data_IF_351018925245
#
_entry.id   IF_351018925245
#
_cell.length_a   1.000
_cell.length_b   1.000
_cell.length_c   1.000
_cell.angle_alpha   90.00
_cell.angle_beta   90.00
_cell.angle_gamma   90.00
#
_symmetry.space_group_name_H-M   'P 1'
#
loop_
_entity.id
_entity.type
_entity.pdbx_description
1 polymer ?
#
# COMPACT_ATOMS: atom_id res chain seq x y z
N UNK A 1 -2.75 19.14 -6.35
CA UNK A 1 -2.04 17.96 -7.05
C UNK A 1 -3.50 17.02 -7.53
N UNK A 2 -3.81 16.73 -8.24
CA UNK A 2 -5.28 16.24 -8.68
C UNK A 2 -4.50 14.33 -7.64
N UNK A 3 -6.06 14.05 -7.25
CA UNK A 3 -6.14 12.98 -6.61
C UNK A 3 -6.14 11.59 -7.98
N UNK A 4 -4.34 11.49 -7.63
CA UNK A 4 -4.34 9.85 -8.26
C UNK A 4 -5.40 8.75 -7.87
N UNK A 5 -6.41 8.86 -8.97
CA UNK A 5 -7.53 7.73 -9.17
C UNK A 5 -7.21 6.44 -9.28
N UNK A 6 -6.31 6.04 -8.27
CA UNK A 6 -5.60 4.71 -8.18
C UNK A 6 -4.14 4.21 -7.08
N UNK A 7 -4.49 3.32 -6.56
CA UNK A 7 -3.41 2.49 -5.55
C UNK A 7 -1.94 2.27 -6.21
N UNK A 8 -1.96 3.52 -6.49
CA UNK A 8 -0.35 3.38 -6.50
C UNK A 8 0.90 3.97 -5.53
N UNK A 9 1.32 2.81 -5.55
CA UNK A 9 2.71 2.64 -4.24
C UNK A 9 3.60 1.67 -4.34
N UNK A 10 4.59 2.20 -5.58
CA UNK A 10 5.78 1.80 -6.18
C UNK A 10 7.02 1.15 -5.18
N UNK A 11 7.76 0.87 -5.52
CA UNK A 11 7.87 -0.77 -5.89
C UNK A 11 6.48 -1.88 -5.45
N UNK A 12 5.82 -1.88 -4.26
CA UNK A 12 4.96 -2.72 -3.82
C UNK A 12 3.77 -2.98 -4.31
N UNK A 13 3.31 -1.90 -4.89
CA UNK A 13 1.91 -2.20 -5.87
C UNK A 13 1.94 -0.95 -7.37
N UNK A 14 1.44 -1.84 -8.37
CA UNK A 14 1.41 -1.29 -9.53
C UNK A 14 -0.37 -1.18 -9.74
N UNK A 15 -0.32 -0.41 -11.06
CA UNK A 15 -2.24 0.09 -10.95
C UNK A 15 -2.94 -0.98 -11.37
N UNK A 16 -2.22 -2.14 -11.94
CA UNK A 16 -2.70 -3.69 -12.63
C UNK A 16 -2.45 -4.82 -11.70
N UNK A 17 -2.08 -4.88 -10.28
CA UNK A 17 -1.77 -5.91 -9.46
C UNK A 17 -2.98 -5.99 -8.93
N UNK A 18 -3.54 -7.09 -8.16
CA UNK A 18 -4.41 -7.53 -7.57
C UNK A 18 -4.23 -7.46 -6.03
N UNK A 19 -4.97 -7.28 -5.33
CA UNK A 19 -4.82 -7.61 -3.71
C UNK A 19 -5.90 -8.49 -2.79
N UNK A 20 -4.92 -9.31 -2.30
CA UNK A 20 -6.04 -10.12 -1.50
C UNK A 20 -6.14 -9.38 0.03
N UNK A 21 -7.26 -8.91 0.15
CA UNK A 21 -7.33 -7.93 1.81
C UNK A 21 -8.33 -8.41 2.47
N UNK A 22 -7.67 -8.42 3.65
CA UNK A 22 -8.70 -8.51 4.76
C UNK A 22 -9.04 -7.14 5.26
N UNK A 23 -10.78 -7.57 5.40
CA UNK A 23 -11.09 -6.16 5.82
C UNK A 23 -11.73 -5.70 6.98
N UNK A 24 -11.77 -6.82 7.73
CA UNK A 24 -12.04 -7.14 9.13
C UNK A 24 -10.78 -6.14 9.79
N UNK A 25 -9.80 -6.65 9.37
CA UNK A 25 -8.51 -6.19 9.80
C UNK A 25 -8.34 -4.40 9.88
N UNK A 26 -9.30 -4.02 10.84
CA UNK A 26 -9.05 -2.15 10.64
C UNK A 26 -8.14 -1.34 11.15
N UNK A 27 -7.24 -2.40 12.08
CA UNK A 27 -6.01 -1.68 12.78
C UNK A 27 -4.82 -2.14 12.74
N UNK A 28 -3.95 -1.09 12.71
CA UNK A 28 -2.38 -1.59 12.75
C UNK A 28 -1.96 -2.37 13.72
N UNK A 29 -1.81 -4.18 13.01
CA UNK A 29 -1.52 -4.97 14.12
C UNK A 29 0.14 -5.36 13.98
N UNK A 30 0.46 -6.43 12.87
CA UNK A 30 1.84 -6.67 12.61
C UNK A 30 1.67 -5.30 11.52
N UNK A 31 3.75 -5.86 10.78
CA UNK A 31 4.50 -4.65 10.35
C UNK A 31 3.62 -5.30 8.78
N UNK A 32 3.11 -3.99 7.90
CA UNK A 32 2.76 -5.13 6.41
C UNK A 32 2.09 -3.52 5.85
N UNK A 33 1.77 -4.29 4.68
CA UNK A 33 0.67 -3.17 3.53
C UNK A 33 -0.53 -2.83 4.03
N UNK A 34 -1.35 -1.61 4.36
CA UNK A 34 -2.44 -1.69 4.84
C UNK A 34 -3.58 -0.83 3.66
N UNK A 35 -4.67 -1.00 3.19
CA UNK A 35 -5.47 -0.35 2.40
C UNK A 35 -5.95 0.83 3.81
N UNK A 36 -6.08 2.42 3.26
CA UNK A 36 -6.13 3.32 3.60
C UNK A 36 -7.20 4.20 3.00
N UNK A 37 -7.80 5.08 3.72
CA UNK A 37 -8.76 6.19 3.50
C UNK A 37 -7.65 7.29 3.94
N UNK A 38 -7.40 8.64 2.91
CA UNK A 38 -7.37 9.90 3.51
C UNK A 38 -8.33 10.27 3.87
N UNK A 39 -8.47 11.20 5.58
CA UNK A 39 -10.33 11.44 5.50
C UNK A 39 -9.86 13.02 5.98
N UNK A 40 -10.09 14.31 4.80
CA UNK A 40 -10.67 14.82 5.49
C UNK A 40 -11.65 16.27 5.29
N UNK A 41 -12.37 16.69 6.04
CA UNK A 41 -13.20 17.79 6.65
C UNK A 41 -14.30 16.37 6.53
N UNK A 42 -14.15 15.13 7.27
CA UNK A 42 -15.41 13.88 7.40
C UNK A 42 -15.79 13.36 6.29
N UNK A 43 -14.49 13.90 5.01
CA UNK A 43 -14.77 13.27 4.00
C UNK A 43 -13.71 12.11 3.61
N UNK A 44 -13.76 11.19 2.27
CA UNK A 44 -12.69 10.51 2.04
C UNK A 44 -12.18 11.27 0.58
N UNK A 45 -10.96 11.89 1.12
CA UNK A 45 -10.64 12.58 -0.41
C UNK A 45 -9.44 11.80 -0.82
N UNK A 46 -8.79 10.67 -0.14
CA UNK A 46 -8.49 9.64 -1.34
C UNK A 46 -8.00 8.09 -0.75
N UNK A 47 -7.92 7.33 -1.68
CA UNK A 47 -8.06 5.72 -1.08
C UNK A 47 -6.41 5.34 -1.94
N UNK A 48 -6.03 4.20 -1.00
CA UNK A 48 -4.45 3.59 -1.49
C UNK A 48 -3.88 2.82 -0.34
N UNK A 49 -2.82 2.47 -0.90
CA UNK A 49 -2.36 1.41 0.24
C UNK A 49 -1.37 2.26 0.92
N UNK A 50 -0.37 1.80 2.41
CA UNK A 50 0.55 2.59 2.95
C UNK A 50 1.23 1.28 3.62
N UNK A 51 2.48 1.44 3.63
CA UNK A 51 3.37 0.23 4.62
C UNK A 51 3.61 1.10 5.80
N UNK A 52 3.13 -0.24 7.02
CA UNK A 52 3.64 0.52 8.41
C UNK A 52 4.16 -0.52 9.08
N UNK A 53 5.42 -0.23 9.63
CA UNK A 53 5.83 -1.18 10.62
C UNK A 53 6.23 -0.03 12.15
N UNK A 54 6.83 -1.65 13.13
CA UNK A 54 7.20 -1.06 14.29
C UNK A 54 8.44 -0.96 14.54
N UNK A 55 9.07 0.41 15.28
CA UNK A 55 10.36 -0.61 16.06
C UNK A 55 10.65 -0.02 17.28
N UNK A 56 11.72 0.31 18.26
CA UNK A 56 11.77 0.61 19.27
C UNK A 56 11.11 1.64 19.74
N UNK A 57 11.01 2.93 18.56
CA UNK A 57 10.38 4.25 19.11
C UNK A 57 9.15 4.61 18.80
N UNK A 58 8.80 3.36 18.06
CA UNK A 58 6.77 3.37 17.68
C UNK A 58 6.61 2.60 16.20
N UNK A 59 5.57 3.67 16.32
CA UNK A 59 4.82 3.00 14.83
C UNK A 59 5.27 4.12 13.37
N UNK A 60 5.78 3.33 12.16
CA UNK A 60 6.22 4.34 11.24
C UNK A 60 5.42 4.51 10.27
N UNK A 61 5.60 5.12 9.32
CA UNK A 61 4.59 4.82 7.61
C UNK A 61 5.81 5.26 6.78
N UNK A 62 5.89 4.60 5.98
CA UNK A 62 6.13 4.58 4.49
C UNK A 62 5.66 5.71 3.67
N UNK A 63 5.74 6.80 3.39
CA UNK A 63 4.68 8.38 2.97
C UNK A 63 4.57 7.64 1.43
N UNK A 64 5.65 7.25 0.50
CA UNK A 64 5.95 6.91 -0.66
C UNK A 64 5.89 5.69 -1.43
N UNK A 65 6.01 4.45 -0.29
CA UNK A 65 6.68 3.56 -1.10
C UNK A 65 7.83 3.20 -1.34
N UNK A 66 8.73 3.99 -1.29
CA UNK A 66 10.17 4.43 -2.12
C UNK A 66 11.09 4.40 -0.58
N UNK A 67 10.71 4.00 0.74
CA UNK A 67 11.44 4.26 2.00
C UNK A 67 11.20 5.48 2.69
N UNK A 68 10.12 6.49 2.85
CA UNK A 68 10.47 7.60 2.58
C UNK A 68 9.62 7.47 4.60
N UNK A 69 10.04 6.71 5.45
CA UNK A 69 9.83 6.69 6.47
C UNK A 69 9.50 7.74 7.73
N UNK A 70 8.39 7.88 7.98
CA UNK A 70 8.17 8.68 9.24
C UNK A 70 7.46 8.37 10.69
N UNK A 71 7.79 8.51 11.83
CA UNK A 71 7.24 8.30 12.85
C UNK A 71 5.78 9.09 13.09
N UNK A 72 4.73 8.40 13.16
CA UNK A 72 3.50 8.83 13.66
C UNK A 72 3.45 8.18 15.08
N UNK A 73 2.20 8.85 15.65
CA UNK A 73 1.82 8.47 16.67
C UNK A 73 0.66 7.06 16.23
N UNK A 74 -0.34 7.34 15.23
CA UNK A 74 -1.12 6.58 14.91
C UNK A 74 -1.60 6.99 13.66
N UNK A 75 -2.59 6.13 12.41
CA UNK A 75 -3.08 6.50 11.54
C UNK A 75 -3.76 7.86 11.20
N UNK A 76 -4.63 7.81 12.32
CA UNK A 76 -5.77 9.13 12.53
C UNK A 76 -5.09 10.22 12.68
N UNK A 77 -3.51 10.13 13.54
CA UNK A 77 -3.06 11.63 13.58
C UNK A 77 -2.68 12.48 13.11
N UNK A 78 -2.13 11.23 11.35
CA UNK A 78 -2.11 12.23 10.08
C UNK A 78 -2.96 11.81 8.78
N UNK A 79 -4.58 12.11 9.65
CA UNK A 79 -5.31 11.82 8.96
C UNK A 79 -6.05 10.76 8.06
N UNK A 80 -5.28 9.29 8.53
CA UNK A 80 -5.13 7.95 7.73
C UNK A 80 -6.54 7.48 8.48
N UNK A 81 -7.49 6.60 7.75
CA UNK A 81 -8.60 5.32 8.47
C UNK A 81 -8.11 4.46 7.96
N UNK A 82 -7.36 3.34 8.46
CA UNK A 82 -7.33 1.98 7.94
C UNK A 82 -8.43 1.00 7.87
N UNK A 83 -8.81 0.47 6.57
CA UNK A 83 -9.80 0.16 5.74
C UNK A 83 -9.34 -1.63 5.91
N UNK A 84 -7.90 -2.11 5.98
CA UNK A 84 -8.05 -3.74 5.45
C UNK A 84 -6.44 -3.79 5.80
N UNK A 85 -6.31 -4.81 5.72
CA UNK A 85 -4.61 -5.40 5.54
C UNK A 85 -4.46 -6.39 4.55
N UNK A 86 -3.78 -6.09 3.94
CA UNK A 86 -3.41 -6.32 2.92
C UNK A 86 -2.49 -7.83 2.82
N UNK A 87 -3.15 -8.84 2.68
CA UNK A 87 -2.36 -10.15 3.09
C UNK A 87 -1.19 -10.66 1.70
N UNK A 88 -1.66 -10.09 0.40
CA UNK A 88 -0.94 -10.46 -0.19
C UNK A 88 -0.87 -9.72 -1.74
N UNK A 89 0.16 -9.54 -2.62
CA UNK A 89 -0.54 -8.77 -3.88
C UNK A 89 0.17 -9.79 -5.02
N UNK A 90 -0.79 -9.88 -6.01
CA UNK A 90 -0.56 -10.43 -7.30
C UNK A 90 -0.05 -9.62 -8.05
N UNK A 91 0.87 -9.86 -8.87
CA UNK A 91 1.48 -9.16 -9.74
C UNK A 91 1.41 -9.53 -11.72
N UNK A 92 0.14 -9.62 -12.32
CA UNK A 92 0.03 -10.68 -12.93
C UNK A 92 0.83 -9.76 -14.08
N UNK A 93 0.76 -8.33 -14.27
CA UNK A 93 1.43 -7.96 -15.87
C UNK A 93 2.77 -8.41 -15.85
N UNK A 94 3.64 -7.87 -14.59
CA UNK A 94 4.82 -8.36 -14.35
C UNK A 94 5.37 -9.78 -15.01
N UNK A 95 4.22 -10.64 -14.20
CA UNK A 95 4.40 -12.17 -14.86
C UNK A 95 4.65 -12.46 -15.95
N UNK A 96 3.73 -11.80 -16.94
CA UNK A 96 3.66 -12.24 -18.55
C UNK A 96 4.82 -11.61 -19.00
N UNK A 97 5.31 -10.04 -18.55
CA UNK A 97 6.27 -9.77 -19.23
C UNK A 97 7.01 -10.34 -19.15
N UNK A 98 8.11 -11.02 -17.87
CA UNK A 98 8.81 -11.68 -16.96
C UNK A 98 8.81 -13.12 -18.55
N UNK A 99 8.26 -13.71 -18.67
CA UNK A 99 7.67 -15.14 -19.28
C UNK A 99 7.59 -14.55 -20.73
N UNK A 100 7.11 -13.71 -21.31
CA UNK A 100 7.54 -13.08 -22.67
C UNK A 100 9.08 -12.50 -22.91
N UNK A 101 9.55 -12.44 -21.97
CA UNK A 101 11.00 -12.32 -21.85
C UNK A 101 12.00 -13.45 -22.18
N UNK A 102 11.88 -14.31 -21.38
CA UNK A 102 12.16 -16.03 -21.08
C UNK A 102 12.16 -16.73 -22.63
N UNK A 103 10.88 -16.53 -23.38
CA UNK A 103 10.18 -17.25 -24.21
C UNK A 103 11.56 -16.69 -25.53
N UNK A 104 11.64 -15.44 -25.70
CA UNK A 104 12.43 -14.44 -26.34
C UNK A 104 14.23 -14.92 -26.59
N UNK A 105 14.38 -15.18 -24.95
CA UNK A 105 16.06 -15.54 -24.97
C UNK A 105 16.27 -17.19 -25.85
N UNK A 106 15.24 -18.34 -25.27
CA UNK A 106 15.19 -19.19 -26.10
C UNK A 106 15.02 -19.81 -27.34
N UNK A 107 14.61 -19.09 -28.17
CA UNK A 107 14.42 -18.72 -29.59
C UNK A 107 15.72 -18.21 -30.07
#
# INVERSE_FOLDING_TARGET
MPAHIGCFYPPAIDASDLLEVNFDRRQIGPDGLYLVELVRDGQVAWRGARRFHHDLSGLYIDQTGEGDHKLIQSPAAVGLRVVGYVIEVYKPARRIAELAQALRRAA
#
